data_IF_017498963080
#
_entry.id   IF_017498963080
#
_cell.length_a   1.000
_cell.length_b   1.000
_cell.length_c   1.000
_cell.angle_alpha   90.00
_cell.angle_beta   90.00
_cell.angle_gamma   90.00
#
_symmetry.space_group_name_H-M   'P 1'
#
loop_
_entity.id
_entity.type
_entity.pdbx_description
1 polymer ?
#
# COMPACT_ATOMS: atom_id res chain seq x y z
N UNK A 1 -21.30 -43.48 -14.57
CA UNK A 1 -21.38 -42.98 -15.99
C UNK A 1 -21.70 -42.04 -16.27
N UNK A 2 -21.12 -40.58 -15.99
CA UNK A 2 -19.92 -39.73 -16.59
C UNK A 2 -20.30 -39.35 -17.86
N UNK A 3 -20.85 -38.47 -18.19
CA UNK A 3 -20.20 -37.41 -18.80
C UNK A 3 -20.55 -36.06 -19.77
N UNK A 4 -20.01 -35.23 -19.79
CA UNK A 4 -20.11 -34.56 -20.90
C UNK A 4 -21.49 -33.43 -21.19
N UNK A 5 -21.77 -32.39 -20.40
CA UNK A 5 -21.96 -30.94 -21.50
C UNK A 5 -21.37 -29.81 -20.42
N UNK A 6 -20.00 -30.09 -20.12
CA UNK A 6 -19.33 -28.61 -19.57
C UNK A 6 -19.02 -28.24 -20.86
N UNK A 7 -19.37 -27.20 -21.12
CA UNK A 7 -18.67 -25.85 -22.25
C UNK A 7 -19.79 -24.63 -22.46
N UNK A 8 -19.94 -23.78 -22.82
CA UNK A 8 -20.56 -22.45 -22.80
C UNK A 8 -21.50 -21.93 -21.25
N UNK A 9 -21.23 -20.62 -21.26
CA UNK A 9 -20.88 -19.84 -21.60
C UNK A 9 -20.36 -18.87 -20.30
N UNK A 10 -19.27 -18.59 -20.04
CA UNK A 10 -18.71 -16.90 -20.52
C UNK A 10 -19.62 -15.91 -19.70
N UNK A 11 -19.58 -16.28 -18.29
CA UNK A 11 -19.58 -14.97 -17.60
C UNK A 11 -18.12 -14.36 -17.30
N UNK A 12 -17.56 -13.55 -18.01
CA UNK A 12 -16.08 -12.43 -18.03
C UNK A 12 -15.81 -12.05 -16.26
N UNK A 13 -15.70 -12.94 -15.12
CA UNK A 13 -15.20 -12.63 -13.95
C UNK A 13 -13.38 -12.80 -14.43
N UNK A 14 -13.35 -12.01 -15.48
CA UNK A 14 -11.87 -11.91 -14.99
C UNK A 14 -11.22 -11.54 -13.77
N UNK A 15 -10.91 -12.74 -13.07
CA UNK A 15 -9.98 -12.36 -12.09
C UNK A 15 -8.63 -12.04 -12.65
N UNK A 16 -8.44 -10.86 -12.51
CA UNK A 16 -6.81 -10.33 -12.83
C UNK A 16 -6.02 -11.39 -11.61
N UNK A 17 -5.55 -12.36 -12.59
CA UNK A 17 -3.96 -13.08 -12.22
C UNK A 17 -3.29 -12.13 -12.22
N UNK A 18 -3.65 -11.02 -10.93
CA UNK A 18 -1.93 -10.09 -10.79
C UNK A 18 -1.25 -11.14 -11.11
N UNK A 19 0.42 -11.76 -11.60
CA UNK A 19 0.93 -12.40 -11.91
C UNK A 19 1.68 -12.19 -10.44
N UNK A 20 1.96 -12.93 -9.47
CA UNK A 20 2.42 -13.04 -7.88
C UNK A 20 3.43 -12.67 -7.76
N UNK A 21 4.21 -12.19 -8.71
CA UNK A 21 5.95 -11.88 -9.02
C UNK A 21 5.91 -10.05 -8.92
N UNK A 22 4.77 -9.93 -8.99
CA UNK A 22 4.98 -8.15 -8.56
C UNK A 22 4.05 -7.25 -7.59
N UNK A 23 3.24 -8.31 -6.62
CA UNK A 23 2.89 -7.79 -5.71
C UNK A 23 3.36 -7.98 -4.16
N UNK A 24 3.51 -7.24 -3.54
CA UNK A 24 4.24 -6.73 -2.02
C UNK A 24 3.70 -8.34 -1.30
N UNK A 25 4.84 -9.05 -0.82
CA UNK A 25 3.98 -9.97 0.41
C UNK A 25 3.28 -9.56 1.30
N UNK A 26 2.44 -10.17 1.95
CA UNK A 26 1.80 -10.06 2.80
C UNK A 26 2.77 -9.37 4.52
N UNK A 27 3.44 -10.51 4.52
CA UNK A 27 4.46 -10.58 5.52
C UNK A 27 5.47 -9.01 5.62
N UNK A 28 6.07 -8.70 3.81
CA UNK A 28 6.42 -7.69 3.80
C UNK A 28 5.75 -6.40 4.34
N UNK A 29 4.31 -6.40 3.68
CA UNK A 29 3.97 -5.11 4.05
C UNK A 29 3.14 -4.70 5.68
N UNK A 30 2.92 -6.00 6.50
CA UNK A 30 3.00 -5.79 7.86
C UNK A 30 4.04 -5.28 8.67
N UNK A 31 5.38 -5.91 8.54
CA UNK A 31 6.45 -5.35 8.80
C UNK A 31 7.15 -4.09 8.55
N UNK A 32 6.81 -3.32 6.91
CA UNK A 32 6.87 -2.14 7.01
C UNK A 32 5.98 -1.40 7.36
N UNK A 33 4.65 -1.54 7.42
CA UNK A 33 3.45 -1.20 8.41
C UNK A 33 3.62 -1.06 9.89
N UNK A 34 4.44 -1.55 10.12
CA UNK A 34 4.72 -1.33 11.77
C UNK A 34 5.94 -0.82 12.08
N UNK A 35 6.79 -0.80 11.01
CA UNK A 35 8.49 0.22 11.25
C UNK A 35 8.09 1.48 10.74
N UNK A 36 6.87 1.61 10.09
CA UNK A 36 6.33 2.76 9.16
C UNK A 36 5.63 3.82 10.69
N UNK A 37 4.66 2.98 11.09
CA UNK A 37 3.79 3.58 12.27
C UNK A 37 4.72 4.00 13.35
N UNK A 38 6.09 2.71 13.93
CA UNK A 38 6.35 3.46 14.90
C UNK A 38 7.14 4.80 14.88
N UNK A 39 7.66 4.96 13.66
CA UNK A 39 8.13 6.04 13.02
C UNK A 39 7.39 7.03 13.24
N UNK A 40 6.19 6.93 12.57
CA UNK A 40 5.88 8.62 12.70
C UNK A 40 4.33 8.71 13.09
N UNK A 41 4.47 7.82 14.90
CA UNK A 41 3.70 7.91 15.43
C UNK A 41 3.41 9.31 16.12
N UNK A 42 3.92 9.75 16.63
CA UNK A 42 3.89 10.95 17.08
C UNK A 42 3.66 12.38 16.35
N UNK A 43 4.79 12.17 14.98
CA UNK A 43 4.13 13.06 14.14
C UNK A 43 2.70 13.49 13.67
N UNK A 44 2.36 12.14 13.28
CA UNK A 44 1.01 11.95 12.90
C UNK A 44 0.54 12.38 13.90
N UNK A 45 0.32 11.99 15.02
CA UNK A 45 -0.73 12.27 16.40
C UNK A 45 -0.68 14.00 16.30
N UNK A 46 0.55 15.05 15.98
CA UNK A 46 0.25 16.07 16.01
C UNK A 46 -0.29 16.73 15.11
N UNK A 47 -1.03 16.59 14.08
CA UNK A 47 -1.54 17.00 12.81
C UNK A 47 -3.13 16.77 12.77
N UNK A 48 -2.89 15.49 14.03
CA UNK A 48 -4.69 14.71 14.02
C UNK A 48 -4.95 14.16 13.10
N UNK A 49 -4.01 12.88 12.46
CA UNK A 49 -4.26 11.99 11.65
C UNK A 49 -3.55 10.54 12.45
N UNK A 50 -4.01 9.79 11.89
CA UNK A 50 -3.93 8.24 12.47
C UNK A 50 -2.18 7.85 12.00
N UNK A 51 -1.31 7.49 12.19
CA UNK A 51 0.04 6.90 11.82
C UNK A 51 -0.47 5.85 11.17
N UNK A 52 -1.59 5.11 11.39
CA UNK A 52 -2.20 3.68 9.92
C UNK A 52 -2.37 4.58 9.31
N UNK A 53 -2.55 5.53 8.90
CA UNK A 53 -3.60 5.89 7.83
C UNK A 53 -2.79 6.63 7.45
N UNK A 54 -1.78 7.08 7.56
CA UNK A 54 -0.22 7.78 6.97
C UNK A 54 0.34 6.67 5.86
N UNK A 55 1.15 5.45 6.75
CA UNK A 55 1.42 4.46 6.45
C UNK A 55 1.13 3.72 5.36
N UNK A 56 -0.44 3.48 5.73
CA UNK A 56 -1.47 2.74 4.24
C UNK A 56 -1.36 3.28 3.23
N UNK A 57 -1.24 4.46 3.80
CA UNK A 57 -1.78 5.48 2.06
C UNK A 57 0.24 5.05 1.41
N UNK A 58 1.12 5.29 2.44
CA UNK A 58 2.71 5.59 1.79
C UNK A 58 3.21 3.89 0.98
N UNK A 59 2.48 3.14 1.74
CA UNK A 59 3.04 1.64 1.60
C UNK A 59 2.13 1.49 -0.28
N UNK A 60 1.25 1.93 -0.44
CA UNK A 60 0.21 1.81 -1.70
C UNK A 60 0.66 2.48 -2.66
N UNK A 61 1.03 3.80 -2.43
CA UNK A 61 2.21 4.75 -3.52
C UNK A 61 3.33 3.98 -4.04
N UNK A 62 4.40 3.23 -3.16
CA UNK A 62 5.49 2.66 -3.28
C UNK A 62 4.75 1.22 -4.28
N UNK A 63 3.63 0.25 -3.30
CA UNK A 63 3.72 -0.78 -4.54
C UNK A 63 3.03 -0.92 -5.62
N UNK A 64 2.40 0.96 -5.96
CA UNK A 64 2.04 0.95 -7.20
C UNK A 64 3.09 1.43 -8.55
N UNK A 65 4.45 1.76 -7.83
CA UNK A 65 5.05 2.69 -8.06
C UNK A 65 6.95 1.13 -8.49
N UNK A 66 6.47 0.40 -7.37
CA UNK A 66 8.35 0.00 -6.89
C UNK A 66 7.80 -1.62 -6.88
N UNK A 67 8.70 -2.49 -7.62
CA UNK A 67 8.69 -3.81 -7.53
C UNK A 67 8.95 -4.44 -5.88
N UNK A 68 8.65 -5.10 -5.50
CA UNK A 68 9.27 -5.21 -3.73
C UNK A 68 11.07 -6.09 -3.77
N UNK A 69 10.73 -6.65 -4.76
CA UNK A 69 12.41 -7.06 -4.39
C UNK A 69 13.76 -6.39 -5.43
N UNK A 70 13.26 -5.05 -6.24
CA UNK A 70 14.31 -4.22 -6.83
C UNK A 70 13.65 -3.02 -5.48
N UNK A 71 13.17 -2.76 -4.85
CA UNK A 71 12.90 -1.97 -3.31
C UNK A 71 13.72 -2.55 -2.14
N UNK A 72 13.52 -3.65 -1.65
CA UNK A 72 14.55 -4.39 -0.91
C UNK A 72 15.50 -4.55 -1.05
N UNK A 73 16.58 -4.40 -2.47
CA UNK A 73 17.69 -4.29 -2.87
C UNK A 73 18.61 -2.69 -2.26
N UNK A 74 17.73 -2.10 -2.52
CA UNK A 74 18.18 -0.50 -1.64
C UNK A 74 18.80 -0.47 -0.64
N UNK A 75 19.65 0.36 -0.27
CA UNK A 75 20.04 0.64 1.00
C UNK A 75 18.68 1.74 1.77
N UNK A 76 19.06 1.82 3.14
CA UNK A 76 17.81 2.39 3.54
C UNK A 76 17.51 3.99 3.29
N UNK A 77 19.07 4.84 2.95
CA UNK A 77 18.60 5.78 2.36
C UNK A 77 18.25 6.03 0.71
N UNK A 78 18.08 5.12 0.07
CA UNK A 78 17.41 5.23 -0.95
C UNK A 78 15.92 5.10 -1.35
N UNK A 79 15.54 4.11 -0.35
CA UNK A 79 14.78 3.61 0.90
C UNK A 79 13.61 4.96 1.23
N UNK A 80 13.96 5.46 2.48
CA UNK A 80 13.51 6.64 2.48
C UNK A 80 13.41 7.89 1.46
N UNK A 81 14.42 8.07 0.79
CA UNK A 81 14.18 8.91 -0.42
C UNK A 81 12.64 8.68 -1.21
N UNK A 82 12.79 7.19 -1.34
CA UNK A 82 11.67 6.82 -2.42
C UNK A 82 10.12 6.61 -1.78
N UNK A 83 10.29 6.92 -0.34
CA UNK A 83 8.98 6.73 0.39
C UNK A 83 8.45 8.11 0.65
N UNK A 84 9.57 9.09 0.94
CA UNK A 84 9.41 10.71 0.94
C UNK A 84 8.09 11.40 0.24
N UNK A 85 8.36 11.13 -1.19
CA UNK A 85 6.99 12.10 -1.81
C UNK A 85 6.12 11.26 -1.66
N UNK A 86 5.82 10.12 -1.22
CA UNK A 86 4.24 9.65 -0.93
C UNK A 86 3.44 9.74 0.61
N UNK A 87 5.10 9.75 1.62
CA UNK A 87 4.47 10.58 2.88
C UNK A 87 4.31 12.52 3.51
N UNK A 88 4.93 12.77 1.83
CA UNK A 88 4.57 13.84 2.03
C UNK A 88 3.23 14.34 1.46
N UNK A 89 2.72 13.53 0.55
CA UNK A 89 1.44 13.84 -0.19
C UNK A 89 0.73 12.98 0.51
N UNK A 90 0.55 11.70 0.82
CA UNK A 90 -0.38 11.37 1.87
C UNK A 90 -0.70 12.25 3.44
N UNK A 91 -0.17 12.82 4.03
CA UNK A 91 0.17 14.07 4.68
C UNK A 91 -0.65 14.73 4.19
N UNK A 92 -0.90 15.53 3.38
CA UNK A 92 -1.33 17.04 2.97
C UNK A 92 -3.01 16.36 2.15
N UNK A 93 -3.22 15.04 2.48
CA UNK A 93 -4.53 14.80 1.75
C UNK A 93 -5.43 14.01 2.97
N UNK A 94 -4.44 13.63 4.01
CA UNK A 94 -5.22 13.02 5.48
C UNK A 94 -5.56 14.55 6.00
N UNK A 95 -4.57 15.89 5.90
CA UNK A 95 -4.73 16.53 6.75
C UNK A 95 -6.29 17.58 6.69
N UNK A 96 -6.40 17.74 4.82
CA UNK A 96 -7.19 17.89 3.84
C UNK A 96 -8.46 17.41 4.30
N UNK A 97 -8.67 16.03 4.43
CA UNK A 97 -9.93 15.21 4.30
C UNK A 97 -10.48 15.60 6.06
N UNK A 98 -9.22 15.60 7.13
CA UNK A 98 -9.71 15.68 8.09
C UNK A 98 -10.68 16.99 8.57
N UNK A 99 -9.88 18.17 8.00
CA UNK A 99 -10.35 19.37 7.91
C UNK A 99 -11.86 19.61 7.40
N UNK A 100 -12.13 18.17 6.67
CA UNK A 100 -13.63 18.72 5.90
C UNK A 100 -14.47 17.24 6.48
N UNK A 101 -14.21 16.32 7.36
CA UNK A 101 -14.80 16.08 8.04
C UNK A 101 -15.65 16.27 9.65
N UNK A 102 -15.45 17.85 10.21
CA UNK A 102 -15.63 18.54 11.33
C UNK A 102 -16.92 19.14 11.02
N UNK A 103 -17.74 18.87 10.19
CA UNK A 103 -19.20 19.26 10.02
C UNK A 103 -20.56 18.58 10.93
#
# INVERSE_FOLDING_TARGET
MTKIFLALALLLGSVACSSPEHEWSSDYQDDWMAGCQFILHEWAALSGITSKDLCRCTLNGLMEHWDQARYMAWDQDTKDGAASPYVAECWESLIKTNRFATF
#
